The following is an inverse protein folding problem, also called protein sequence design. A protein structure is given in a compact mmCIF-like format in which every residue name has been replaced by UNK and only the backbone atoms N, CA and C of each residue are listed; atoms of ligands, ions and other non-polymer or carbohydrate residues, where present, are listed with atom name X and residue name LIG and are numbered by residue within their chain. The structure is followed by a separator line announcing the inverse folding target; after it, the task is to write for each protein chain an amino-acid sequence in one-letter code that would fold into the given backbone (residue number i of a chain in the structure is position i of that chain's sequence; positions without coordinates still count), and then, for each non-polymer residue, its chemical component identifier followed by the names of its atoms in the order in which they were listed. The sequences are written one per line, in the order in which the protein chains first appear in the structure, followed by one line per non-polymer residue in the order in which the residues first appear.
data_IF_600580955534
#
_entry.id   IF_600580955534
#
_cell.length_a   1.000
_cell.length_b   1.000
_cell.length_c   1.000
_cell.angle_alpha   90.00
_cell.angle_beta   90.00
_cell.angle_gamma   90.00
#
_symmetry.space_group_name_H-M   'P 1'
#
loop_
_entity.id
_entity.type
_entity.pdbx_description
1 polymer ?
#
# COMPACT_ATOMS: atom_id res chain seq x y z
N UNK A 1 -14.29 -8.63 -14.71
CA UNK A 1 -15.11 -7.11 -14.66
C UNK A 1 -15.38 -6.72 -13.44
N UNK A 2 -15.13 -5.99 -13.47
CA UNK A 2 -15.72 -4.53 -12.14
C UNK A 2 -17.24 -5.23 -11.53
N UNK A 3 -17.23 -4.60 -10.93
CA UNK A 3 -19.11 -4.69 -10.41
C UNK A 3 -19.21 -4.13 -8.70
N UNK A 4 -19.87 -3.88 -8.15
CA UNK A 4 -20.54 -3.30 -6.97
C UNK A 4 -19.91 -3.78 -5.89
N UNK A 5 -19.20 -5.15 -5.34
CA UNK A 5 -18.61 -6.36 -4.84
C UNK A 5 -16.93 -6.20 -4.93
N UNK A 6 -16.75 -5.66 -6.13
CA UNK A 6 -14.91 -5.28 -6.11
C UNK A 6 -14.15 -4.25 -4.91
N UNK A 7 -13.36 -4.52 -4.56
CA UNK A 7 -12.35 -4.05 -3.78
C UNK A 7 -11.62 -3.36 -4.16
N UNK A 8 -11.05 -2.39 -3.66
CA UNK A 8 -9.84 -1.24 -4.05
C UNK A 8 -9.05 -1.85 -3.21
N UNK A 9 -7.30 -1.74 -3.88
CA UNK A 9 -6.09 -1.72 -3.80
C UNK A 9 -5.78 -0.57 -4.29
N UNK A 10 -4.53 -0.13 -3.69
CA UNK A 10 -3.80 0.65 -4.58
C UNK A 10 -1.92 1.17 -3.86
N UNK A 11 -1.56 1.66 -4.79
CA UNK A 11 -0.29 2.72 -4.23
C UNK A 11 -0.09 4.19 -4.36
N UNK A 12 0.08 5.00 -3.20
CA UNK A 12 0.64 6.25 -3.13
C UNK A 12 1.76 6.37 -3.06
N UNK A 13 2.39 7.75 -3.51
CA UNK A 13 3.67 8.19 -3.70
C UNK A 13 3.71 9.37 -4.30
N UNK A 14 4.26 10.10 -4.89
CA UNK A 14 4.69 11.46 -5.35
C UNK A 14 6.11 11.40 -5.94
N UNK A 15 6.82 11.24 -7.28
CA UNK A 15 5.35 10.98 -8.36
C UNK A 15 5.08 9.32 -8.53
N UNK A 16 4.18 8.96 -8.80
CA UNK A 16 3.70 7.89 -8.59
C UNK A 16 3.27 7.13 -10.22
N UNK A 17 3.04 7.64 -11.03
CA UNK A 17 2.36 7.57 -11.99
C UNK A 17 3.31 6.87 -13.60
N UNK A 18 4.60 6.53 -13.29
CA UNK A 18 5.42 5.50 -14.28
C UNK A 18 5.65 3.99 -13.46
N UNK A 19 4.97 4.38 -12.07
CA UNK A 19 4.89 2.99 -11.23
C UNK A 19 4.68 1.38 -12.30
N UNK A 20 5.26 0.27 -11.88
CA UNK A 20 4.39 -0.93 -12.89
C UNK A 20 3.56 -1.46 -12.13
N UNK A 21 3.59 -1.20 -10.50
CA UNK A 21 2.64 -2.08 -9.71
C UNK A 21 1.40 -2.44 -10.27
N UNK A 22 0.59 -0.78 -10.72
CA UNK A 22 -0.54 -1.23 -11.16
C UNK A 22 -0.73 -2.50 -12.05
N UNK A 23 0.14 -2.41 -13.16
CA UNK A 23 0.08 -3.49 -14.05
C UNK A 23 0.46 -4.75 -13.58
N UNK A 24 1.48 -5.18 -13.01
CA UNK A 24 1.19 -6.15 -12.64
C UNK A 24 0.58 -6.71 -11.50
N UNK A 25 0.09 -6.12 -10.31
CA UNK A 25 -0.93 -6.37 -9.55
C UNK A 25 -2.59 -6.79 -9.90
N UNK A 26 -2.39 -6.04 -10.81
CA UNK A 26 -3.89 -6.06 -11.97
C UNK A 26 -3.77 -7.62 -12.60
N UNK A 27 -3.14 -7.68 -13.29
CA UNK A 27 -2.51 -8.97 -14.18
C UNK A 27 -2.57 -10.37 -13.07
N UNK A 28 -1.74 -10.01 -11.41
CA UNK A 28 -1.65 -11.10 -10.69
C UNK A 28 -3.25 -11.42 -9.98
N UNK A 29 -3.93 -10.65 -9.97
CA UNK A 29 -5.37 -10.33 -9.30
C UNK A 29 -6.16 -10.99 -9.87
N UNK A 30 -6.26 -10.56 -11.54
CA UNK A 30 -6.75 -11.34 -12.52
C UNK A 30 -6.75 -12.65 -12.82
N UNK A 31 -5.34 -13.22 -12.47
CA UNK A 31 -4.70 -14.68 -12.37
C UNK A 31 -5.34 -15.13 -11.56
N UNK A 32 -5.67 -14.76 -10.51
CA UNK A 32 -6.16 -15.28 -9.19
C UNK A 32 -7.45 -15.42 -8.62
N UNK A 33 -8.27 -15.00 -9.88
CA UNK A 33 -9.60 -14.87 -9.23
C UNK A 33 -10.01 -13.93 -8.65
N UNK A 34 -9.31 -12.95 -8.09
CA UNK A 34 -9.75 -12.15 -7.00
C UNK A 34 -10.80 -10.93 -7.54
N UNK A 35 -11.50 -10.51 -7.05
CA UNK A 35 -12.69 -9.47 -7.08
C UNK A 35 -12.28 -8.35 -6.96
N UNK A 36 -10.56 -7.45 -7.48
CA UNK A 36 -10.12 -6.16 -6.50
C UNK A 36 -9.72 -5.98 -7.94
N UNK A 37 -9.45 -4.44 -7.59
CA UNK A 37 -8.85 -3.38 -8.48
C UNK A 37 -7.76 -2.80 -8.08
N UNK A 38 -6.68 -2.79 -9.00
CA UNK A 38 -5.54 -2.00 -7.96
C UNK A 38 -5.41 -0.90 -8.72
N UNK A 39 -5.24 0.18 -7.95
CA UNK A 39 -4.90 2.15 -8.76
C UNK A 39 -3.59 2.74 -8.29
N UNK A 40 -2.83 3.38 -8.86
CA UNK A 40 -1.96 4.49 -8.23
C UNK A 40 -2.69 5.83 -8.02
N UNK A 41 -2.66 6.06 -7.07
CA UNK A 41 -2.57 7.83 -6.39
C UNK A 41 -1.45 8.25 -6.30
N UNK A 42 -1.44 9.54 -6.57
CA UNK A 42 -0.20 10.56 -6.62
C UNK A 42 -0.95 11.23 -5.52
N UNK A 43 -0.41 11.36 -4.28
CA UNK A 43 -0.86 12.11 -3.38
C UNK A 43 0.09 12.79 -2.76
N UNK A 44 0.20 14.06 -2.51
CA UNK A 44 1.36 15.22 -1.96
C UNK A 44 1.55 15.02 -0.48
N UNK A 45 2.83 15.06 -0.04
CA UNK A 45 2.92 14.97 1.39
C UNK A 45 2.13 15.27 2.92
N UNK A 46 1.59 16.46 1.97
CA UNK A 46 0.45 17.74 2.61
C UNK A 46 -0.78 16.96 2.85
N UNK A 47 -1.07 15.88 2.03
CA UNK A 47 -2.20 15.60 1.32
C UNK A 47 -2.87 13.65 2.04
N UNK A 48 -1.26 13.44 2.81
CA UNK A 48 -1.25 12.18 3.20
C UNK A 48 -2.25 11.50 4.50
N UNK A 49 -2.65 13.26 5.13
CA UNK A 49 -4.01 12.77 6.25
C UNK A 49 -4.88 12.31 5.48
N UNK A 50 -5.50 13.43 4.84
CA UNK A 50 -6.43 13.59 4.11
C UNK A 50 -6.73 11.93 3.47
N UNK A 51 -6.11 11.58 2.72
CA UNK A 51 -5.84 10.38 1.88
C UNK A 51 -5.98 9.14 2.99
N UNK A 52 -5.44 9.20 3.80
CA UNK A 52 -5.29 7.80 4.84
C UNK A 52 -7.00 7.70 5.55
N UNK A 53 -7.23 8.97 5.94
CA UNK A 53 -8.90 9.02 6.09
C UNK A 53 -9.92 8.69 4.67
N UNK A 54 -9.54 8.96 3.97
CA UNK A 54 -10.26 8.67 2.93
C UNK A 54 -10.08 7.31 2.64
N UNK A 55 -9.19 6.76 2.64
CA UNK A 55 -8.80 4.59 2.67
C UNK A 55 -9.77 4.20 3.69
N UNK A 56 -10.02 5.09 4.85
CA UNK A 56 -10.97 4.43 6.14
C UNK A 56 -12.45 4.45 5.49
N UNK A 57 -12.82 5.75 4.85
CA UNK A 57 -14.19 6.21 4.54
C UNK A 57 -14.68 5.37 3.47
N UNK A 58 -14.18 4.98 2.55
CA UNK A 58 -14.31 4.45 1.49
C UNK A 58 -13.86 3.12 1.15
N UNK A 59 -13.33 2.54 2.68
CA UNK A 59 -13.15 1.36 2.59
C UNK A 59 -12.22 0.30 1.57
N UNK A 60 -11.30 1.44 1.50
CA UNK A 60 -9.96 0.84 0.45
C UNK A 60 -9.28 0.01 1.26
N UNK A 61 -9.12 -1.32 1.05
CA UNK A 61 -8.13 -2.75 1.56
C UNK A 61 -7.33 -2.26 1.52
N UNK A 62 -6.38 -1.90 0.87
CA UNK A 62 -4.58 -1.93 1.19
C UNK A 62 -4.25 -0.62 0.21
N UNK A 63 -2.90 -0.19 0.47
CA UNK A 63 -2.36 0.65 -0.37
C UNK A 63 -0.43 -0.02 0.04
N UNK A 64 0.04 0.00 -1.21
CA UNK A 64 1.26 -0.19 -1.07
C UNK A 64 1.56 1.51 -0.23
N UNK A 65 2.76 1.96 -0.31
CA UNK A 65 3.56 3.08 0.21
C UNK A 65 5.31 3.03 -0.41
N UNK A 66 5.36 4.17 -1.70
CA UNK A 66 6.52 4.30 -1.97
C UNK A 66 7.28 5.72 -1.95
N UNK A 67 8.06 5.94 -2.68
CA UNK A 67 9.01 6.98 -2.16
C UNK A 67 8.12 8.56 -2.40
N UNK A 68 8.17 9.67 -1.51
CA UNK A 68 9.01 9.92 -0.27
C UNK A 68 8.29 9.49 0.84
N UNK A 69 6.98 8.55 0.90
CA UNK A 69 6.16 8.95 2.20
C UNK A 69 6.28 7.68 3.06
N UNK A 70 7.27 6.82 2.70
CA UNK A 70 7.15 5.34 3.52
C UNK A 70 7.47 5.90 5.30
N UNK A 71 8.03 6.99 5.36
CA UNK A 71 7.94 7.50 7.04
C UNK A 71 6.89 8.21 7.07
N UNK A 72 6.54 9.21 6.01
CA UNK A 72 5.60 10.17 6.64
C UNK A 72 4.26 9.73 6.68
N UNK A 73 4.03 8.31 6.33
CA UNK A 73 2.56 7.92 6.74
C UNK A 73 2.53 7.33 8.36
N UNK A 74 3.51 6.92 8.80
CA UNK A 74 3.65 6.71 10.15
C UNK A 74 2.66 6.89 11.36
N UNK A 75 2.54 8.33 11.29
CA UNK A 75 1.60 9.49 12.46
C UNK A 75 0.32 9.68 12.10
N UNK A 76 -0.12 8.60 11.13
CA UNK A 76 -1.52 8.23 10.58
C UNK A 76 -1.92 6.74 10.60
N UNK A 77 -0.81 5.99 10.89
CA UNK A 77 -1.40 4.58 11.29
C UNK A 77 -1.93 4.27 12.79
N UNK A 78 -2.48 2.99 12.72
CA UNK A 78 -3.35 2.69 14.10
C UNK A 78 -2.20 1.87 15.07
N UNK A 79 -1.22 0.84 14.28
CA UNK A 79 -0.90 0.08 14.38
C UNK A 79 0.44 0.22 13.79
N UNK A 80 1.75 -0.45 13.85
CA UNK A 80 2.85 -0.75 13.07
C UNK A 80 3.00 -2.53 13.22
N UNK A 81 3.80 -3.07 12.86
CA UNK A 81 4.14 -4.64 12.77
C UNK A 81 5.63 -3.87 13.43
N UNK A 82 5.98 -4.87 14.14
CA UNK A 82 7.66 -5.18 14.78
C UNK A 82 8.71 -4.55 13.75
N UNK A 83 8.86 -5.32 12.47
CA UNK A 83 9.82 -4.93 11.24
C UNK A 83 9.23 -3.35 10.89
N UNK A 84 8.22 -2.78 10.99
CA UNK A 84 7.81 -1.76 10.74
C UNK A 84 8.17 -0.74 11.74
N UNK A 85 8.04 -1.16 12.68
CA UNK A 85 8.80 -0.12 14.11
C UNK A 85 9.74 -0.31 13.63
N UNK A 86 10.86 -1.21 14.13
CA UNK A 86 12.40 -1.18 13.70
C UNK A 86 13.40 -0.55 12.56
N UNK A 87 12.19 -1.06 11.78
CA UNK A 87 13.24 0.02 10.33
C UNK A 87 12.66 0.92 10.21
N UNK A 88 11.18 1.82 10.62
CA UNK A 88 11.11 3.43 10.79
C UNK A 88 10.42 3.49 9.62
N UNK A 89 9.77 2.71 8.45
CA UNK A 89 9.45 2.74 7.11
C UNK A 89 8.57 1.48 6.76
N UNK A 90 7.80 2.30 6.21
CA UNK A 90 5.79 1.37 6.03
C UNK A 90 6.13 1.34 3.75
N UNK A 91 6.10 0.25 3.85
CA UNK A 91 5.47 0.02 2.36
C UNK A 91 4.42 -0.81 2.13
N UNK A 92 3.60 -1.13 2.96
CA UNK A 92 2.42 -1.41 3.06
C UNK A 92 1.60 -1.15 4.18
N UNK A 93 0.10 -0.14 3.95
CA UNK A 93 -0.70 -0.45 4.60
C UNK A 93 -1.91 -1.35 4.27
N UNK A 94 -2.35 -1.71 5.44
CA UNK A 94 -3.84 -2.47 5.54
C UNK A 94 -4.66 -2.17 6.52
N UNK A 95 -5.63 -1.93 6.04
CA UNK A 95 -7.18 -1.16 6.01
C UNK A 95 -8.12 -2.59 6.72
N UNK A 96 -8.02 -2.56 7.96
CA UNK A 96 -9.08 -3.72 8.91
C UNK A 96 -10.45 -2.66 9.48
N UNK A 97 -11.31 -2.44 8.73
CA UNK A 97 -12.57 -2.16 9.16
C UNK A 97 -12.64 -0.71 9.35
N UNK A 98 -11.48 0.27 9.24
CA UNK A 98 -10.96 1.86 9.51
C UNK A 98 -9.55 1.12 9.90
N UNK A 99 -9.19 0.29 10.96
CA UNK A 99 -8.11 0.18 11.36
C UNK A 99 -7.08 0.17 10.39
N UNK A 100 -5.69 0.74 10.43
CA UNK A 100 -4.85 1.27 9.26
C UNK A 100 -3.67 0.20 10.01
N UNK A 101 -3.03 -0.59 9.89
CA UNK A 101 -2.02 -0.98 10.01
C UNK A 101 -0.90 -1.33 8.61
N UNK A 102 0.10 -0.65 9.75
CA UNK A 102 1.99 -0.24 8.76
C UNK A 102 2.62 -1.34 8.71
N UNK A 103 2.98 -2.06 7.91
CA UNK A 103 4.38 -3.38 7.43
C UNK A 103 5.08 -2.49 6.57
N UNK A 104 6.35 -3.20 7.04
CA UNK A 104 7.66 -2.94 5.88
C UNK A 104 7.90 -4.76 5.41
N UNK A 105 7.87 -4.98 4.26
CA UNK A 105 7.96 -6.23 3.09
C UNK A 105 9.47 -6.22 2.48
N UNK A 106 9.93 -4.99 2.69
CA UNK A 106 11.20 -4.80 1.57
C UNK A 106 11.90 -5.46 2.13
N UNK A 107 12.45 -5.54 3.28
CA UNK A 107 13.63 -6.60 4.15
C UNK A 107 13.45 -7.87 3.29
N UNK A 108 12.53 -8.60 3.58
CA UNK A 108 12.51 -10.09 3.35
C UNK A 108 12.14 -9.96 1.56
N UNK A 109 12.28 -8.96 0.77
CA UNK A 109 12.79 -9.52 -0.42
C UNK A 109 14.40 -8.91 -0.44
N UNK A 110 14.93 -7.99 -0.41
CA UNK A 110 16.10 -7.56 0.02
C UNK A 110 17.26 -9.13 0.64
N UNK A 111 16.88 -9.67 1.89
CA UNK A 111 17.38 -10.83 2.18
C UNK A 111 17.46 -12.24 1.34
N UNK A 112 15.85 -12.31 0.85
CA UNK A 112 16.00 -13.27 -0.81
C UNK A 112 16.74 -13.03 -1.99
N UNK A 113 17.11 -11.83 -2.04
CA UNK A 113 17.79 -11.47 -2.96
C UNK A 113 19.31 -11.62 -2.95
N UNK A 114 19.70 -11.27 -1.21
CA UNK A 114 21.08 -11.40 -1.05
C UNK A 114 21.43 -13.25 -1.24
N UNK A 115 20.73 -13.85 -0.74
CA UNK A 115 20.77 -14.90 -0.56
C UNK A 115 20.74 -16.18 -1.85
N UNK A 116 20.12 -15.14 -3.26
CA UNK A 116 20.03 -15.88 -4.41
C UNK A 116 21.33 -15.29 -5.12
N UNK A 117 22.04 -14.85 -4.21
CA UNK A 117 23.73 -14.75 -5.24
C UNK A 117 24.78 -15.52 -4.47
#
# INVERSE_FOLDING_TARGET
MTDSRTRLLGLIGDPVEHSLSPRLHSFLLARAGLNYCYLAFRVPEASLGEALSGMRALGIRGVNVTIPHKEAVIPFLDELSPAAEAIGAVNVIVNEAGRLRGHNTDWEGLLKALDAG
#
